data_IF_077777509073
#
_entry.id   IF_077777509073
#
_cell.length_a   1.000
_cell.length_b   1.000
_cell.length_c   1.000
_cell.angle_alpha   90.00
_cell.angle_beta   90.00
_cell.angle_gamma   90.00
#
_symmetry.space_group_name_H-M   'P 1'
#
loop_
_entity.id
_entity.type
_entity.pdbx_description
1 polymer ?
#
# COMPACT_ATOMS: atom_id res chain seq x y z
N UNK A 1 -31.27 -17.71 1.18
CA UNK A 1 -30.04 -17.83 1.08
C UNK A 1 -29.79 -16.57 1.49
N UNK A 2 -28.96 -16.55 2.70
CA UNK A 2 -28.83 -15.92 4.02
C UNK A 2 -27.41 -14.96 3.31
N UNK A 3 -27.90 -13.38 3.62
CA UNK A 3 -26.74 -12.99 2.84
C UNK A 3 -25.66 -12.81 4.20
N UNK A 4 -25.16 -12.93 4.02
CA UNK A 4 -23.59 -13.01 4.43
C UNK A 4 -23.12 -11.40 4.32
N UNK A 5 -23.41 -10.62 5.44
CA UNK A 5 -23.06 -9.21 5.75
C UNK A 5 -21.13 -9.61 5.87
N UNK A 6 -20.58 -9.76 4.69
CA UNK A 6 -19.18 -9.87 4.85
C UNK A 6 -18.35 -8.06 4.68
N UNK A 7 -18.21 -8.00 6.14
CA UNK A 7 -17.68 -6.55 6.34
C UNK A 7 -15.77 -6.85 5.12
N UNK A 8 -15.91 -5.27 4.48
CA UNK A 8 -14.76 -4.82 3.46
C UNK A 8 -13.60 -5.49 4.10
N UNK A 9 -12.67 -5.75 3.96
CA UNK A 9 -11.55 -6.02 4.50
C UNK A 9 -10.56 -5.41 3.64
N UNK A 10 -9.19 -4.72 4.23
CA UNK A 10 -8.79 -3.88 3.42
C UNK A 10 -7.08 -3.94 3.91
N UNK A 11 -6.09 -4.02 3.09
CA UNK A 11 -4.52 -4.25 2.42
C UNK A 11 -3.59 -3.42 2.45
N UNK A 12 -2.65 -3.27 2.89
CA UNK A 12 -1.28 -2.44 2.28
C UNK A 12 -0.99 -3.16 1.43
N UNK A 13 -0.56 -2.86 0.12
CA UNK A 13 0.22 -3.77 -0.84
C UNK A 13 2.05 -3.23 -0.59
N UNK A 14 3.07 -3.93 -0.44
CA UNK A 14 4.42 -3.20 -0.42
C UNK A 14 5.72 -3.26 -1.69
N UNK A 15 5.84 -1.98 -2.08
CA UNK A 15 6.46 -2.45 -3.13
C UNK A 15 7.75 -3.04 -3.08
N UNK A 16 8.37 -3.92 -3.33
CA UNK A 16 9.48 -4.79 -3.32
C UNK A 16 10.71 -4.79 -4.30
N UNK A 17 10.73 -4.01 -5.38
CA UNK A 17 11.56 -4.40 -6.55
C UNK A 17 11.70 -2.88 -7.26
N UNK A 18 10.68 -2.20 -7.17
CA UNK A 18 10.98 -1.10 -7.27
C UNK A 18 9.74 0.05 -6.75
N UNK A 19 9.94 1.61 -6.80
CA UNK A 19 8.93 2.36 -6.54
C UNK A 19 7.33 2.26 -6.65
N UNK A 20 7.03 1.15 -7.67
CA UNK A 20 5.63 0.66 -7.60
C UNK A 20 5.56 -0.26 -9.29
N UNK A 21 4.21 -0.20 -9.45
CA UNK A 21 4.10 -0.89 -11.04
C UNK A 21 3.84 0.00 -12.25
N UNK A 22 4.45 1.53 -11.69
CA UNK A 22 4.48 2.21 -12.74
C UNK A 22 5.53 2.48 -13.87
N UNK A 23 4.89 3.09 -14.57
CA UNK A 23 6.11 2.83 -15.81
C UNK A 23 5.92 4.21 -16.38
N UNK A 24 7.03 4.98 -16.48
CA UNK A 24 6.92 6.54 -17.05
C UNK A 24 8.38 7.14 -17.01
N UNK A 25 8.18 8.38 -18.21
CA UNK A 25 9.38 8.98 -18.64
C UNK A 25 9.50 10.13 -17.18
N UNK A 26 8.27 10.59 -16.84
CA UNK A 26 8.54 11.28 -15.67
C UNK A 26 8.82 10.75 -13.85
N UNK A 27 9.76 12.26 -13.04
CA UNK A 27 10.55 11.44 -11.84
C UNK A 27 9.62 10.41 -11.28
N UNK A 28 9.93 9.25 -10.40
CA UNK A 28 9.12 8.93 -9.60
C UNK A 28 9.35 9.52 -8.30
N UNK A 29 8.33 9.99 -7.05
CA UNK A 29 8.62 10.50 -6.00
C UNK A 29 8.49 9.10 -4.59
N UNK A 30 8.50 7.70 -5.44
CA UNK A 30 8.23 6.43 -4.69
C UNK A 30 9.46 5.78 -4.57
N UNK A 31 10.06 4.96 -3.67
CA UNK A 31 11.08 4.01 -3.20
C UNK A 31 10.53 2.63 -2.82
N UNK A 32 11.62 1.84 -2.71
CA UNK A 32 11.67 0.22 -2.66
C UNK A 32 12.02 0.46 -1.05
N UNK A 33 12.66 1.07 -0.50
CA UNK A 33 14.00 0.79 0.69
C UNK A 33 12.44 0.16 1.74
N UNK A 34 13.70 0.02 2.72
CA UNK A 34 12.60 -1.06 4.18
C UNK A 34 12.57 0.81 4.86
N UNK A 35 13.08 1.64 4.67
CA UNK A 35 12.37 2.67 5.56
C UNK A 35 11.75 3.51 4.83
N UNK A 36 11.38 3.40 3.62
CA UNK A 36 9.60 3.86 3.19
C UNK A 36 8.92 3.21 3.22
N UNK A 37 9.18 2.08 2.95
CA UNK A 37 8.04 0.88 3.08
C UNK A 37 6.95 0.45 4.51
N UNK A 38 8.44 1.24 5.88
CA UNK A 38 7.56 1.23 7.36
C UNK A 38 6.89 2.35 7.55
N UNK A 39 7.50 3.34 6.98
CA UNK A 39 6.41 4.78 6.74
C UNK A 39 5.05 4.53 6.51
N UNK A 40 5.25 3.75 4.86
CA UNK A 40 3.91 3.28 4.39
C UNK A 40 3.02 2.88 5.20
N UNK A 41 3.36 1.51 5.70
CA UNK A 41 2.66 0.70 6.48
C UNK A 41 1.93 1.36 7.84
N UNK A 42 3.08 2.43 8.40
CA UNK A 42 2.61 3.08 9.62
C UNK A 42 1.28 4.48 8.93
N UNK A 43 1.71 5.00 8.28
CA UNK A 43 0.66 5.80 7.48
C UNK A 43 -0.89 4.51 7.19
N UNK A 44 -0.42 3.93 6.74
CA UNK A 44 -1.85 3.11 6.66
C UNK A 44 -2.32 2.48 7.70
N UNK A 45 -1.65 2.34 8.98
CA UNK A 45 -2.22 1.74 10.05
C UNK A 45 -3.36 3.22 10.45
N UNK A 46 -2.55 4.33 10.78
CA UNK A 46 -2.79 5.37 11.12
C UNK A 46 -4.38 5.99 10.77
N UNK A 47 -4.49 5.44 9.04
CA UNK A 47 -5.95 5.64 8.24
C UNK A 47 -6.97 4.99 8.50
N UNK A 48 -6.86 3.69 8.96
CA UNK A 48 -7.68 2.65 9.41
C UNK A 48 -7.97 2.74 10.55
N UNK A 49 -7.79 3.42 12.14
CA UNK A 49 -7.89 3.83 12.83
C UNK A 49 -8.68 4.91 13.12
#
# INVERSE_FOLDING_TARGET
MSQQNKNITFAYWVPNVSGGLVVSNIEQRTDWSYDYNVRLAQAAEKKWL
#
